data_IF_041952152932
#
_entry.id   IF_041952152932
#
_cell.length_a   1.000
_cell.length_b   1.000
_cell.length_c   1.000
_cell.angle_alpha   90.00
_cell.angle_beta   90.00
_cell.angle_gamma   90.00
#
_symmetry.space_group_name_H-M   'P 1'
#
loop_
_entity.id
_entity.type
_entity.pdbx_description
1 polymer ?
#
# COMPACT_ATOMS: atom_id res chain seq x y z
N UNK A 1 -41.25 19.59 18.80
CA UNK A 1 -41.76 18.83 20.21
C UNK A 1 -40.74 17.40 20.74
N UNK A 2 -40.74 18.00 21.83
CA UNK A 2 -40.05 16.65 22.71
C UNK A 2 -38.77 15.84 21.99
N UNK A 3 -38.09 15.39 22.90
CA UNK A 3 -37.43 16.21 24.01
C UNK A 3 -35.87 15.43 24.17
N UNK A 4 -34.73 16.04 24.65
CA UNK A 4 -34.30 16.86 25.97
C UNK A 4 -34.36 15.32 26.89
N UNK A 5 -33.12 15.38 27.57
CA UNK A 5 -32.49 14.12 28.33
C UNK A 5 -31.95 13.09 28.18
N UNK A 6 -30.75 12.51 28.23
CA UNK A 6 -29.60 12.50 28.99
C UNK A 6 -27.84 12.57 29.71
N UNK A 7 -28.03 13.45 30.31
CA UNK A 7 -27.20 13.93 30.66
C UNK A 7 -26.75 12.89 31.91
N UNK A 8 -26.26 12.18 32.87
CA UNK A 8 -26.09 11.50 34.23
C UNK A 8 -24.58 10.79 34.41
N UNK A 9 -23.75 12.03 34.49
CA UNK A 9 -22.90 11.88 35.57
C UNK A 9 -22.55 10.53 36.26
N UNK A 10 -20.79 10.30 36.02
CA UNK A 10 -20.20 9.21 37.03
C UNK A 10 -19.19 10.04 37.73
N UNK A 11 -19.39 9.89 38.65
CA UNK A 11 -18.82 10.31 39.79
C UNK A 11 -17.65 9.79 40.29
N UNK A 12 -16.89 10.87 40.90
CA UNK A 12 -15.25 10.50 41.32
C UNK A 12 -15.59 10.00 43.03
N UNK A 13 -14.94 9.20 43.14
CA UNK A 13 -14.89 8.69 43.98
C UNK A 13 -12.90 8.93 44.28
N UNK A 14 -12.88 9.22 45.62
CA UNK A 14 -11.32 9.92 45.71
C UNK A 14 -11.48 8.92 47.35
N UNK A 15 -10.86 7.69 47.53
CA UNK A 15 -10.96 7.04 48.90
C UNK A 15 -9.30 7.06 49.05
N UNK A 16 -8.50 7.91 49.61
CA UNK A 16 -7.29 7.54 50.51
C UNK A 16 -7.64 6.55 51.16
N UNK A 17 -6.23 5.84 51.75
CA UNK A 17 -6.51 5.04 52.87
C UNK A 17 -4.69 4.68 52.64
N UNK A 18 -4.05 5.37 53.66
CA UNK A 18 -2.94 5.07 54.41
C UNK A 18 -2.90 4.05 54.93
N UNK A 19 -2.01 3.05 54.79
CA UNK A 19 -1.32 1.70 56.05
C UNK A 19 -0.04 1.30 55.59
N UNK A 20 0.84 2.33 56.76
CA UNK A 20 2.32 1.94 56.72
C UNK A 20 1.81 0.29 57.36
N UNK A 21 2.80 -0.62 56.82
CA UNK A 21 3.64 -1.49 57.68
C UNK A 21 5.22 -1.72 56.98
N UNK A 22 5.89 -1.85 57.95
CA UNK A 22 7.40 -1.94 57.95
C UNK A 22 7.72 -3.33 57.59
N UNK A 23 9.03 -3.74 57.06
CA UNK A 23 10.14 -4.77 56.91
C UNK A 23 9.93 -5.80 56.62
N UNK A 24 10.23 -6.80 55.67
CA UNK A 24 11.38 -7.69 55.87
C UNK A 24 12.57 -8.04 54.23
N UNK A 25 13.76 -7.18 55.45
CA UNK A 25 14.99 -7.60 54.29
C UNK A 25 15.16 -8.97 53.97
N UNK A 26 14.80 -10.00 52.66
CA UNK A 26 15.19 -10.99 52.53
C UNK A 26 16.18 -10.30 50.52
N UNK A 27 17.27 -10.52 50.64
CA UNK A 27 17.85 -9.96 49.89
C UNK A 27 17.61 -11.65 48.53
N UNK A 28 16.88 -11.41 47.12
CA UNK A 28 17.39 -12.35 46.10
C UNK A 28 17.80 -11.21 45.19
N UNK A 29 18.77 -11.27 44.51
CA UNK A 29 19.42 -10.28 43.69
C UNK A 29 19.24 -11.23 42.39
N UNK A 30 17.62 -11.39 42.27
CA UNK A 30 17.46 -11.86 40.51
C UNK A 30 17.05 -10.89 39.58
N UNK A 31 18.51 -10.71 38.57
CA UNK A 31 18.76 -9.70 37.85
C UNK A 31 17.41 -10.12 36.51
N UNK A 32 16.30 -9.04 37.13
CA UNK A 32 15.12 -9.26 35.87
C UNK A 32 16.13 -8.54 34.67
N UNK A 33 16.46 -9.52 33.57
CA UNK A 33 16.64 -9.10 32.25
C UNK A 33 15.70 -7.81 31.95
N UNK A 34 15.67 -7.06 31.97
CA UNK A 34 14.76 -5.93 31.07
C UNK A 34 14.35 -6.50 29.74
N UNK A 35 13.31 -7.51 29.26
CA UNK A 35 12.90 -7.47 28.20
C UNK A 35 12.66 -6.42 27.61
N UNK A 36 13.64 -5.77 26.92
CA UNK A 36 14.17 -4.71 26.14
C UNK A 36 12.87 -4.51 25.01
N UNK A 37 11.81 -3.82 25.35
CA UNK A 37 10.75 -3.52 24.00
C UNK A 37 11.82 -3.94 22.74
N UNK A 38 11.25 -4.67 22.23
CA UNK A 38 11.95 -5.10 20.54
C UNK A 38 11.65 -3.89 19.70
N UNK A 39 12.86 -2.84 19.71
CA UNK A 39 13.12 -1.85 18.66
C UNK A 39 12.29 -2.50 17.37
N UNK A 40 11.74 -1.66 16.40
CA UNK A 40 11.46 -2.38 15.11
C UNK A 40 12.90 -2.33 14.56
N UNK A 41 13.34 -3.61 13.56
CA UNK A 41 14.22 -4.04 13.30
C UNK A 41 14.66 -2.81 12.38
N UNK A 42 15.78 -1.73 12.74
CA UNK A 42 16.59 -1.01 12.28
C UNK A 42 17.46 -1.32 11.05
N UNK A 43 16.94 -0.61 9.79
CA UNK A 43 17.35 -1.46 8.53
C UNK A 43 18.68 -0.68 8.50
N UNK A 44 19.78 -1.79 8.25
CA UNK A 44 21.05 -1.55 7.77
C UNK A 44 21.34 -0.33 6.51
N UNK A 45 22.48 0.36 6.90
CA UNK A 45 22.89 1.24 5.60
C UNK A 45 23.19 0.06 3.97
N UNK A 46 23.71 -0.96 4.55
CA UNK A 46 24.05 -2.44 3.74
C UNK A 46 22.52 -3.03 2.90
N UNK A 47 21.54 -3.01 3.80
CA UNK A 47 20.41 -3.53 3.45
C UNK A 47 19.48 -2.32 2.27
N UNK A 48 19.93 -1.11 2.30
CA UNK A 48 19.26 -0.06 1.97
C UNK A 48 19.63 0.20 0.69
N UNK A 49 21.08 -0.10 0.79
CA UNK A 49 22.17 0.34 -0.57
C UNK A 49 21.36 -1.15 -1.50
N UNK A 50 21.57 -2.27 -1.07
CA UNK A 50 21.13 -3.26 -1.77
C UNK A 50 19.45 -3.27 -2.32
N UNK A 51 18.79 -2.76 -1.22
CA UNK A 51 17.38 -2.36 -1.30
C UNK A 51 17.05 -1.43 -2.66
N UNK A 52 17.62 -0.27 -2.62
CA UNK A 52 17.81 0.43 -3.76
C UNK A 52 18.18 -0.09 -5.34
N UNK A 53 19.14 -1.07 -5.08
CA UNK A 53 19.84 -1.89 -6.79
C UNK A 53 18.32 -2.88 -6.82
N UNK A 54 18.24 -2.90 -6.18
CA UNK A 54 16.62 -4.07 -6.57
C UNK A 54 15.25 -2.88 -7.11
N UNK A 55 14.68 -2.04 -6.54
CA UNK A 55 13.90 -1.11 -6.79
C UNK A 55 14.54 0.01 -8.34
N UNK A 56 15.15 -0.09 -8.10
CA UNK A 56 16.15 0.66 -9.52
C UNK A 56 15.99 -0.99 -10.70
N UNK A 57 16.29 -2.06 -10.72
CA UNK A 57 16.31 -2.89 -11.35
C UNK A 57 15.00 -3.22 -12.28
N UNK A 58 14.07 -3.00 -10.91
CA UNK A 58 12.57 -3.41 -11.00
C UNK A 58 12.03 -2.04 -11.77
N UNK A 59 12.35 -1.02 -11.88
CA UNK A 59 12.08 0.09 -12.58
C UNK A 59 10.81 0.82 -12.12
N UNK A 60 10.74 0.70 -11.03
CA UNK A 60 10.13 1.74 -9.61
C UNK A 60 9.66 3.17 -10.20
N UNK A 61 10.78 3.92 -10.79
CA UNK A 61 10.92 4.87 -11.03
C UNK A 61 10.25 5.12 -12.26
N UNK A 62 10.35 4.42 -12.63
CA UNK A 62 9.09 4.34 -14.35
C UNK A 62 7.90 4.31 -14.08
N UNK A 63 7.53 3.30 -13.37
CA UNK A 63 6.31 2.67 -12.95
C UNK A 63 5.72 3.74 -12.00
N UNK A 64 6.04 4.53 -11.50
CA UNK A 64 5.52 5.76 -10.79
C UNK A 64 5.27 7.11 -11.07
N UNK A 65 6.48 7.43 -12.69
CA UNK A 65 6.37 8.47 -13.16
C UNK A 65 4.99 9.36 -13.34
N UNK A 66 4.27 8.07 -13.55
CA UNK A 66 2.60 9.39 -14.06
C UNK A 66 2.29 9.79 -13.04
N UNK A 67 2.74 9.13 -11.49
CA UNK A 67 2.06 9.76 -10.64
C UNK A 67 1.91 11.14 -10.76
N UNK A 68 3.10 11.69 -10.40
CA UNK A 68 3.24 13.40 -9.84
C UNK A 68 2.53 13.88 -10.83
N UNK A 69 2.46 13.71 -12.35
CA UNK A 69 1.45 14.35 -13.20
C UNK A 69 0.04 14.19 -13.16
N UNK A 70 -0.04 12.89 -12.76
CA UNK A 70 -1.54 12.75 -12.25
C UNK A 70 -1.91 13.52 -11.16
N UNK A 71 -1.25 13.74 -10.26
CA UNK A 71 -1.75 14.75 -9.14
C UNK A 71 -2.00 16.22 -9.12
N UNK A 72 -0.93 16.46 -10.15
CA UNK A 72 -1.16 17.75 -10.54
C UNK A 72 -1.96 17.54 -11.66
N UNK A 73 -2.17 17.19 -12.45
CA UNK A 73 -3.55 17.33 -13.61
C UNK A 73 -5.18 17.54 -13.02
N UNK A 74 -5.04 15.87 -12.25
CA UNK A 74 -6.45 16.15 -11.19
C UNK A 74 -6.43 17.46 -10.09
N UNK A 75 -5.73 18.09 -9.40
CA UNK A 75 -5.73 19.49 -8.68
C UNK A 75 -5.95 20.57 -9.68
N UNK A 76 -5.20 20.87 -10.63
CA UNK A 76 -5.68 21.83 -11.57
C UNK A 76 -7.03 21.74 -11.97
N UNK A 77 -7.31 20.70 -12.63
CA UNK A 77 -8.68 20.15 -13.26
C UNK A 77 -9.33 20.74 -12.27
N UNK A 78 -9.41 20.23 -10.64
CA UNK A 78 -10.73 20.65 -9.83
C UNK A 78 -10.69 22.32 -9.49
N UNK A 79 -9.51 22.97 -10.05
CA UNK A 79 -9.40 24.31 -9.77
C UNK A 79 -9.97 25.07 -10.64
N UNK A 80 -9.96 24.30 -12.17
CA UNK A 80 -10.53 25.26 -13.40
C UNK A 80 -11.97 24.96 -13.70
N UNK A 81 -12.88 23.87 -12.74
CA UNK A 81 -13.91 23.41 -12.91
C UNK A 81 -14.59 24.44 -12.25
N UNK A 82 -14.20 25.42 -11.06
CA UNK A 82 -14.33 25.76 -10.17
C UNK A 82 -14.21 27.61 -10.51
N UNK A 83 -13.71 27.45 -11.28
CA UNK A 83 -13.35 28.95 -11.80
C UNK A 83 -12.71 28.98 -13.12
N UNK A 84 -14.05 28.48 -14.15
CA UNK A 84 -13.47 27.99 -15.87
C UNK A 84 -13.04 29.47 -16.64
N UNK A 85 -13.35 31.08 -16.09
CA UNK A 85 -12.59 32.08 -16.84
C UNK A 85 -11.34 31.75 -16.71
N UNK A 86 -10.45 31.11 -15.71
CA UNK A 86 -9.00 31.18 -15.36
C UNK A 86 -8.53 29.68 -15.90
N UNK A 87 -9.05 29.42 -17.07
CA UNK A 87 -8.83 27.54 -17.63
C UNK A 87 -7.43 27.90 -18.16
N UNK A 88 -6.95 29.04 -19.13
CA UNK A 88 -5.88 29.10 -19.90
C UNK A 88 -4.78 29.09 -19.02
N UNK A 89 -5.01 30.37 -17.85
CA UNK A 89 -3.69 30.64 -17.10
C UNK A 89 -3.58 29.45 -16.13
N UNK A 90 -4.46 28.88 -15.48
CA UNK A 90 -4.28 27.18 -14.69
C UNK A 90 -3.76 26.43 -15.46
N UNK A 91 -3.66 26.13 -17.02
CA UNK A 91 -3.11 25.73 -17.77
C UNK A 91 -1.82 25.73 -17.77
N UNK A 92 -1.34 27.18 -17.85
CA UNK A 92 0.06 27.64 -18.41
C UNK A 92 0.70 27.45 -17.31
N UNK A 93 0.63 27.43 -15.90
CA UNK A 93 0.75 27.44 -14.41
C UNK A 93 1.31 26.13 -14.49
N UNK A 94 0.02 25.14 -14.53
CA UNK A 94 -0.01 24.00 -14.19
C UNK A 94 1.26 22.82 -15.22
N UNK A 95 1.37 23.29 -16.45
CA UNK A 95 2.70 22.45 -16.57
C UNK A 95 4.34 22.94 -15.98
N UNK A 96 4.26 24.38 -15.54
CA UNK A 96 5.26 24.51 -14.79
C UNK A 96 5.24 23.89 -13.38
N UNK A 97 4.28 23.63 -12.82
CA UNK A 97 4.07 22.96 -11.65
C UNK A 97 4.62 21.57 -11.61
N UNK A 98 3.78 20.97 -12.71
CA UNK A 98 4.11 19.74 -13.55
C UNK A 98 5.84 19.70 -13.57
N UNK A 99 6.35 20.28 -13.75
CA UNK A 99 8.13 20.24 -13.91
C UNK A 99 8.75 20.31 -12.78
N UNK A 100 8.12 21.76 -11.80
CA UNK A 100 8.78 21.78 -10.25
C UNK A 100 8.47 20.75 -9.60
N UNK A 101 7.20 19.58 -9.53
CA UNK A 101 7.33 18.76 -9.11
C UNK A 101 7.75 17.15 -9.41
N UNK A 102 8.20 17.01 -10.77
CA UNK A 102 8.97 15.64 -10.86
C UNK A 102 9.86 14.87 -9.93
N UNK A 103 11.12 16.19 -9.63
CA UNK A 103 11.58 15.62 -8.76
C UNK A 103 10.90 14.57 -7.14
N UNK A 104 9.45 15.27 -7.52
CA UNK A 104 9.32 14.49 -5.55
C UNK A 104 8.79 12.94 -6.29
N UNK A 105 8.68 12.31 -7.15
CA UNK A 105 8.77 11.00 -7.73
C UNK A 105 9.90 10.65 -6.96
N UNK A 106 11.09 11.07 -6.81
CA UNK A 106 12.20 10.11 -6.22
C UNK A 106 12.00 9.58 -4.67
N UNK A 107 11.19 10.56 -4.05
CA UNK A 107 10.55 10.02 -2.26
C UNK A 107 10.00 9.08 -2.46
N UNK A 108 9.22 8.11 -3.60
CA UNK A 108 8.65 7.13 -3.41
C UNK A 108 9.23 5.98 -3.89
N UNK A 109 10.62 6.11 -4.75
CA UNK A 109 11.53 5.19 -5.23
C UNK A 109 12.10 5.46 -4.00
N UNK A 110 12.47 6.21 -3.07
CA UNK A 110 13.34 5.96 -1.78
C UNK A 110 12.41 5.41 -0.57
N UNK A 111 11.30 6.05 -0.40
CA UNK A 111 10.47 4.81 0.34
C UNK A 111 10.22 3.62 0.21
N UNK A 112 10.24 3.12 -1.56
CA UNK A 112 10.27 1.89 -1.28
C UNK A 112 11.53 0.88 -1.18
N UNK A 113 12.01 1.66 -1.42
CA UNK A 113 13.76 1.24 -0.66
C UNK A 113 13.96 0.60 0.53
N UNK A 114 12.91 1.84 1.71
CA UNK A 114 13.30 1.13 2.74
C UNK A 114 12.25 0.34 2.99
N UNK A 115 11.12 0.03 2.27
CA UNK A 115 10.38 -0.80 2.75
C UNK A 115 11.01 -2.45 2.85
N UNK A 116 11.41 -2.78 0.82
CA UNK A 116 12.07 -3.48 1.31
C UNK A 116 13.36 -4.16 2.32
N UNK A 117 14.27 -3.11 2.52
CA UNK A 117 14.94 -3.00 3.62
C UNK A 117 14.81 -3.66 5.03
N UNK A 118 13.19 -2.79 4.97
CA UNK A 118 12.16 -3.77 6.39
C UNK A 118 12.17 -5.09 6.31
N UNK A 119 11.98 -5.67 5.16
CA UNK A 119 11.17 -6.49 4.71
C UNK A 119 12.51 -8.09 4.72
N UNK A 120 13.35 -7.38 4.49
CA UNK A 120 14.01 -8.76 3.80
C UNK A 120 15.66 -8.20 4.54
N UNK A 121 15.95 -9.69 4.79
CA UNK A 121 17.71 -9.83 5.57
C UNK A 121 18.40 -9.14 4.43
N UNK A 122 19.59 -9.10 4.70
CA UNK A 122 21.03 -8.53 4.18
C UNK A 122 21.14 -9.12 3.25
N UNK A 123 21.08 -11.11 3.79
CA UNK A 123 21.11 -12.36 2.83
C UNK A 123 20.69 -12.46 1.63
N UNK A 124 18.61 -12.26 2.35
CA UNK A 124 17.58 -12.02 1.16
C UNK A 124 17.86 -10.98 0.17
N UNK A 125 18.12 -10.09 0.45
CA UNK A 125 18.08 -8.85 -0.76
C UNK A 125 19.43 -8.98 -1.26
N UNK A 126 20.50 -9.67 -0.94
CA UNK A 126 21.76 -10.26 -2.04
C UNK A 126 20.91 -11.35 -3.22
N UNK A 127 20.33 -12.20 -2.41
CA UNK A 127 19.82 -13.16 -3.40
C UNK A 127 18.56 -12.47 -4.63
N UNK A 128 17.73 -12.07 -3.66
CA UNK A 128 16.61 -11.40 -4.68
C UNK A 128 17.38 -10.36 -5.99
N UNK A 129 18.37 -9.49 -5.06
CA UNK A 129 19.51 -8.82 -6.34
C UNK A 129 19.96 -9.54 -7.12
N UNK A 130 21.29 -10.99 -7.04
CA UNK A 130 21.34 -11.80 -7.70
C UNK A 130 20.58 -12.28 -8.95
N UNK A 131 19.19 -12.85 -8.70
CA UNK A 131 18.01 -13.13 -9.38
C UNK A 131 17.80 -12.17 -10.31
N UNK A 132 17.35 -10.78 -9.93
CA UNK A 132 17.23 -9.83 -10.97
C UNK A 132 18.77 -9.73 -11.76
N UNK A 133 19.53 -9.58 -11.65
CA UNK A 133 20.62 -9.13 -12.60
C UNK A 133 20.75 -10.72 -13.36
N UNK A 134 20.26 -12.01 -12.99
CA UNK A 134 20.85 -12.97 -14.02
C UNK A 134 19.94 -13.26 -15.39
N UNK A 135 20.21 -13.92 -16.26
CA UNK A 135 19.34 -14.04 -17.03
C UNK A 135 17.75 -14.13 -17.46
N UNK A 136 17.62 -15.17 -16.40
CA UNK A 136 16.50 -15.58 -15.76
C UNK A 136 15.39 -14.48 -15.39
N UNK A 137 16.21 -13.74 -14.44
CA UNK A 137 15.14 -12.90 -13.64
C UNK A 137 15.08 -11.54 -15.02
N UNK A 138 15.89 -11.05 -15.64
CA UNK A 138 15.86 -10.34 -16.68
C UNK A 138 14.58 -10.80 -17.89
N UNK A 139 14.92 -11.74 -18.06
CA UNK A 139 13.35 -12.62 -19.20
C UNK A 139 12.15 -12.58 -18.10
N UNK A 140 12.13 -12.84 -17.33
CA UNK A 140 11.12 -12.61 -16.37
C UNK A 140 10.62 -11.03 -16.06
N UNK A 141 11.33 -10.57 -15.58
CA UNK A 141 10.60 -9.13 -15.84
C UNK A 141 10.28 -8.25 -17.21
N UNK A 142 10.72 -8.77 -18.07
CA UNK A 142 10.43 -8.15 -19.64
C UNK A 142 9.16 -9.38 -20.52
N UNK A 143 9.21 -10.36 -19.82
CA UNK A 143 7.98 -11.57 -20.56
C UNK A 143 6.79 -11.54 -19.53
N UNK A 144 6.84 -11.30 -18.42
CA UNK A 144 5.96 -11.56 -16.83
C UNK A 144 4.79 -10.84 -17.38
N UNK A 145 4.85 -9.30 -17.99
CA UNK A 145 3.33 -8.81 -17.92
C UNK A 145 2.72 -9.01 -19.07
N UNK A 146 3.60 -9.40 -20.45
CA UNK A 146 2.84 -10.00 -21.66
C UNK A 146 2.00 -11.38 -20.90
N UNK A 147 2.49 -12.22 -20.49
CA UNK A 147 2.46 -13.55 -20.11
C UNK A 147 1.25 -13.23 -18.96
N UNK A 148 0.99 -11.97 -18.40
CA UNK A 148 -0.31 -11.87 -17.08
C UNK A 148 -1.58 -11.44 -18.77
N UNK A 149 -1.00 -10.77 -19.46
CA UNK A 149 -2.19 -9.53 -20.15
C UNK A 149 -2.56 -10.84 -21.26
N UNK A 150 -1.79 -11.94 -21.90
CA UNK A 150 -2.47 -13.15 -22.52
C UNK A 150 -3.12 -13.81 -21.33
N UNK A 151 -2.81 -14.15 -20.36
CA UNK A 151 -3.68 -14.80 -19.66
C UNK A 151 -5.45 -14.16 -18.91
N UNK A 152 -5.24 -12.71 -18.93
CA UNK A 152 -6.36 -12.04 -18.64
C UNK A 152 -7.32 -11.99 -19.82
N UNK A 153 -6.59 -11.90 -20.83
CA UNK A 153 -7.34 -11.95 -22.85
C UNK A 153 -7.80 -13.39 -22.57
N UNK A 154 -6.96 -14.49 -22.53
CA UNK A 154 -7.72 -15.72 -22.47
C UNK A 154 -8.94 -15.82 -21.17
N UNK A 155 -9.25 -15.40 -20.26
CA UNK A 155 -9.49 -15.39 -19.17
C UNK A 155 -11.47 -14.92 -19.36
N UNK A 156 -11.25 -13.41 -20.09
CA UNK A 156 -12.06 -12.76 -20.92
C UNK A 156 -13.28 -13.30 -22.10
N UNK A 157 -12.31 -14.37 -23.02
CA UNK A 157 -13.03 -15.15 -23.77
C UNK A 157 -13.48 -16.58 -23.23
N UNK A 158 -12.90 -16.90 -22.16
CA UNK A 158 -13.66 -18.10 -21.60
C UNK A 158 -14.84 -17.67 -20.25
N UNK A 159 -14.92 -16.55 -19.97
CA UNK A 159 -15.84 -16.03 -19.56
C UNK A 159 -16.87 -16.16 -19.96
N UNK A 160 -17.06 -15.29 -21.58
CA UNK A 160 -18.32 -14.75 -22.50
C UNK A 160 -18.40 -16.19 -22.64
N UNK A 161 -17.62 -17.33 -22.82
CA UNK A 161 -18.30 -18.82 -23.46
C UNK A 161 -18.78 -19.44 -22.22
N UNK A 162 -18.32 -19.11 -20.86
CA UNK A 162 -18.92 -19.77 -19.66
C UNK A 162 -20.82 -19.36 -20.01
N UNK A 163 -20.82 -18.05 -19.82
CA UNK A 163 -21.94 -17.20 -19.73
C UNK A 163 -23.26 -17.84 -21.03
N UNK A 164 -22.63 -18.46 -22.25
CA UNK A 164 -23.34 -18.62 -22.70
C UNK A 164 -23.76 -20.32 -22.58
N UNK A 165 -22.87 -20.93 -21.82
CA UNK A 165 -23.25 -22.50 -21.53
C UNK A 165 -23.89 -22.28 -20.34
N UNK A 166 -23.85 -21.25 -19.53
CA UNK A 166 -24.57 -20.73 -18.25
C UNK A 166 -26.10 -20.88 -18.67
N UNK A 167 -26.32 -19.68 -19.60
CA UNK A 167 -27.58 -19.35 -20.18
C UNK A 167 -28.11 -20.07 -20.99
N UNK A 168 -27.91 -21.40 -21.59
CA UNK A 168 -28.23 -22.19 -22.85
C UNK A 168 -28.73 -23.37 -21.39
N UNK A 169 -27.79 -23.60 -20.38
CA UNK A 169 -28.57 -24.27 -18.81
C UNK A 169 -29.89 -24.04 -18.34
N UNK A 170 -29.31 -22.34 -18.34
CA UNK A 170 -30.64 -21.90 -17.53
C UNK A 170 -32.05 -21.75 -17.88
N UNK A 171 -32.15 -21.41 -19.37
CA UNK A 171 -33.36 -21.78 -20.22
C UNK A 171 -34.02 -23.02 -20.37
N UNK A 172 -32.67 -24.30 -20.34
CA UNK A 172 -33.42 -26.01 -20.24
C UNK A 172 -33.99 -25.99 -19.01
N UNK A 173 -33.60 -25.52 -17.60
CA UNK A 173 -34.40 -25.91 -16.65
C UNK A 173 -35.24 -25.41 -16.51
N UNK A 174 -35.41 -23.59 -16.86
CA UNK A 174 -37.00 -22.93 -16.84
C UNK A 174 -37.49 -23.61 -17.46
N UNK A 175 -37.40 -23.85 -18.73
CA UNK A 175 -39.13 -25.12 -19.48
C UNK A 175 -38.99 -26.02 -18.72
N UNK A 176 -38.17 -27.14 -18.23
CA UNK A 176 -38.88 -27.83 -17.34
C UNK A 176 -39.77 -27.49 -16.32
N UNK A 177 -39.48 -25.86 -15.62
CA UNK A 177 -40.76 -25.96 -14.65
C UNK A 177 -41.46 -24.83 -15.10
N UNK A 178 -42.20 -25.00 -16.70
CA UNK A 178 -42.91 -24.47 -17.48
C UNK A 178 -42.89 -23.19 -17.78
N UNK A 179 -41.55 -22.20 -17.70
CA UNK A 179 -41.39 -20.89 -18.11
C UNK A 179 -40.48 -21.31 -19.21
N UNK A 180 -40.99 -20.22 -20.47
CA UNK A 180 -40.19 -20.24 -21.92
C UNK A 180 -39.98 -18.92 -21.80
N UNK A 181 -38.34 -19.03 -21.87
CA UNK A 181 -36.97 -17.93 -22.02
C UNK A 181 -36.69 -17.71 -23.21
#
# INVERSE_FOLDING_TARGET
>A
MIARHLLRHVMVRKSAMALLVALAAIGLAGTAKSQGVAQPPQVSPAQLALAKQIVEIKGVKAMFAPLVHGVVKKTTDSVIQTNPMWGKDIGDISAQIDKDFQPRGQEIVDATARFYASHFTEAELKQILAFYQSSVGQKMMADEPRALDESMAYAGSWGDNLSIEVMSKLRAEMKKRGHDM
#
